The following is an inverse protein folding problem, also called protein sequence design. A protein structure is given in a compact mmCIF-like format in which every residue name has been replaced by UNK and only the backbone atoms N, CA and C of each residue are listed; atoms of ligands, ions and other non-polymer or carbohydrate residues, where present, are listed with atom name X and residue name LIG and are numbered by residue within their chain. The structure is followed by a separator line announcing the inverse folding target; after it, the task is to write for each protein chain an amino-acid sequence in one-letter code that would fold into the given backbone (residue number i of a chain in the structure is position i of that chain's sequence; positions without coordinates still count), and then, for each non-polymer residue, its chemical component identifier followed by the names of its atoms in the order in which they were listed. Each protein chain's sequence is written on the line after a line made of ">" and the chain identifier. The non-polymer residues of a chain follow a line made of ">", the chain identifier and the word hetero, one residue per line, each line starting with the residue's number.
data_IF_214956414522
#
_entry.id   IF_214956414522
#
_cell.length_a   1.000
_cell.length_b   1.000
_cell.length_c   1.000
_cell.angle_alpha   90.00
_cell.angle_beta   90.00
_cell.angle_gamma   90.00
#
_symmetry.space_group_name_H-M   'P 1'
#
loop_
_entity.id
_entity.type
_entity.pdbx_description
1 polymer ?
#
# COMPACT_ATOMS: atom_id res chain seq x y z
N UNK A 1 -48.97 -3.45 -55.16
CA UNK A 1 -48.25 -2.12 -55.17
C UNK A 1 -48.30 -1.17 -54.06
N UNK A 2 -47.34 0.04 -53.71
CA UNK A 2 -45.81 -0.56 -53.18
C UNK A 2 -45.82 -0.54 -51.82
N UNK A 3 -44.45 -0.40 -52.04
CA UNK A 3 -43.72 -0.36 -50.78
C UNK A 3 -43.43 1.09 -49.93
N UNK A 4 -43.86 1.33 -48.88
CA UNK A 4 -43.18 2.45 -47.85
C UNK A 4 -41.86 2.52 -47.55
N UNK A 5 -40.90 3.45 -48.40
CA UNK A 5 -39.73 3.88 -48.07
C UNK A 5 -39.79 4.49 -46.81
N UNK A 6 -39.15 4.05 -45.99
CA UNK A 6 -38.43 4.67 -44.84
C UNK A 6 -37.08 5.02 -45.01
N UNK A 7 -36.15 5.52 -43.96
CA UNK A 7 -34.71 5.69 -44.16
C UNK A 7 -33.51 4.91 -43.09
N UNK A 8 -33.17 4.39 -43.93
CA UNK A 8 -31.24 4.25 -43.32
C UNK A 8 -31.22 5.11 -41.93
N UNK A 9 -29.84 4.70 -41.06
CA UNK A 9 -29.32 5.47 -40.38
C UNK A 9 -29.32 5.16 -38.87
N UNK A 10 -27.93 5.41 -38.51
CA UNK A 10 -28.26 5.83 -36.74
C UNK A 10 -28.21 5.25 -35.56
N UNK A 11 -28.86 3.86 -35.83
CA UNK A 11 -28.61 2.82 -35.15
C UNK A 11 -27.53 2.36 -34.19
N UNK A 12 -26.68 1.63 -35.29
CA UNK A 12 -25.95 0.63 -35.07
C UNK A 12 -23.93 1.39 -34.03
N UNK A 13 -24.10 3.22 -34.39
CA UNK A 13 -22.97 3.59 -34.04
C UNK A 13 -22.56 3.77 -32.79
N UNK A 14 -23.95 3.59 -31.87
CA UNK A 14 -23.79 3.44 -30.41
C UNK A 14 -23.14 2.19 -29.49
N UNK A 15 -22.76 1.17 -30.83
CA UNK A 15 -22.00 -0.50 -29.95
C UNK A 15 -20.87 -0.07 -29.86
N UNK A 16 -19.93 1.33 -30.16
CA UNK A 16 -18.87 1.92 -29.93
C UNK A 16 -18.99 3.26 -29.01
N UNK A 17 -19.71 3.07 -28.37
CA UNK A 17 -19.89 3.98 -27.04
C UNK A 17 -18.62 3.47 -26.67
N UNK A 18 -17.66 5.11 -26.99
CA UNK A 18 -15.96 4.66 -26.19
C UNK A 18 -15.70 3.76 -24.95
N UNK A 19 -15.41 3.20 -24.78
CA UNK A 19 -15.12 2.45 -23.66
C UNK A 19 -14.27 3.47 -22.65
N UNK A 20 -15.47 3.88 -21.58
CA UNK A 20 -15.09 4.55 -21.12
C UNK A 20 -14.04 4.15 -19.69
N UNK A 21 -12.38 5.03 -19.99
CA UNK A 21 -11.50 3.94 -19.67
C UNK A 21 -11.57 4.29 -18.14
N UNK A 22 -12.15 2.56 -17.57
CA UNK A 22 -12.15 2.59 -16.17
C UNK A 22 -11.13 2.74 -15.50
N UNK A 23 -10.90 4.41 -15.28
CA UNK A 23 -9.74 4.80 -14.24
C UNK A 23 -9.40 3.73 -12.71
N UNK A 24 -8.20 3.29 -12.88
CA UNK A 24 -7.77 1.77 -11.77
C UNK A 24 -8.35 2.42 -10.86
N UNK A 25 -9.25 1.53 -9.66
CA UNK A 25 -9.76 2.25 -9.15
C UNK A 25 -8.33 2.62 -7.50
N UNK A 26 -8.57 3.92 -7.50
CA UNK A 26 -7.47 4.21 -6.64
C UNK A 26 -7.49 4.12 -5.22
N UNK A 27 -6.47 2.96 -4.94
CA UNK A 27 -6.21 2.11 -3.99
C UNK A 27 -5.26 2.82 -2.79
N UNK A 28 -6.30 3.51 -1.61
CA UNK A 28 -5.85 4.04 -0.45
C UNK A 28 -4.73 2.91 0.39
N UNK A 29 -3.72 3.17 0.42
CA UNK A 29 -3.06 2.01 1.00
C UNK A 29 -2.69 2.21 2.14
N UNK A 30 -2.51 3.25 2.94
CA UNK A 30 -2.92 3.96 4.33
C UNK A 30 -3.96 4.86 4.30
N UNK A 31 -5.06 4.66 5.45
CA UNK A 31 -5.87 5.11 5.65
C UNK A 31 -6.00 6.01 7.77
N UNK A 32 -5.32 6.41 8.39
CA UNK A 32 -4.84 6.48 9.51
C UNK A 32 -6.73 7.13 10.13
N UNK A 33 -7.48 7.39 9.56
CA UNK A 33 -8.50 8.27 10.42
C UNK A 33 -9.76 7.05 10.01
N UNK A 34 -9.91 5.84 9.19
CA UNK A 34 -11.02 5.07 8.84
C UNK A 34 -11.34 4.09 9.96
N UNK A 35 -9.83 3.09 9.97
CA UNK A 35 -9.67 2.07 10.67
C UNK A 35 -8.19 2.22 11.78
N UNK A 36 -8.06 2.96 12.65
CA UNK A 36 -6.63 2.65 13.01
C UNK A 36 -5.57 1.83 13.48
N UNK A 37 -6.77 0.87 14.32
CA UNK A 37 -5.71 -0.50 14.87
C UNK A 37 -6.16 -1.48 13.91
N UNK A 38 -6.93 -1.40 13.08
CA UNK A 38 -6.96 -3.02 11.33
C UNK A 38 -5.40 -2.19 11.16
N UNK A 39 -5.04 -0.92 10.79
CA UNK A 39 -4.03 -0.35 9.60
C UNK A 39 -2.74 -0.43 10.87
N UNK A 40 -2.76 -0.57 11.89
CA UNK A 40 -1.45 -0.57 12.72
C UNK A 40 -1.05 -2.38 12.84
N UNK A 41 -2.23 -2.92 12.44
CA UNK A 41 -1.88 -4.71 12.51
C UNK A 41 -1.06 -4.70 11.04
N UNK A 42 -1.25 -3.62 10.16
CA UNK A 42 -0.70 -3.74 8.77
C UNK A 42 0.35 -3.28 8.47
N UNK A 43 1.43 -2.70 9.77
CA UNK A 43 2.37 -2.15 9.38
C UNK A 43 3.10 -2.80 10.24
N UNK A 44 4.71 -2.91 9.77
CA UNK A 44 5.92 -3.69 10.14
C UNK A 44 6.46 -2.67 10.21
N UNK A 45 7.06 -2.23 11.60
CA UNK A 45 8.61 -1.32 11.92
C UNK A 45 9.88 -2.18 11.64
N UNK A 46 10.85 -2.10 12.16
CA UNK A 46 12.31 -2.85 11.44
C UNK A 46 13.62 -1.73 11.95
N UNK A 47 14.38 -2.13 12.51
CA UNK A 47 15.54 -1.34 12.80
C UNK A 47 17.01 -2.53 13.02
N UNK A 48 18.10 -1.89 13.03
CA UNK A 48 19.44 -2.56 13.42
C UNK A 48 19.77 -3.86 14.72
N UNK A 49 18.64 -3.40 15.46
CA UNK A 49 18.62 -4.04 16.53
C UNK A 49 18.48 -5.85 15.84
N UNK A 50 17.78 -6.13 15.03
CA UNK A 50 17.87 -7.20 14.37
C UNK A 50 18.90 -7.72 13.87
N UNK A 51 19.74 -7.06 13.73
CA UNK A 51 20.89 -7.51 13.01
C UNK A 51 21.68 -7.42 14.33
N UNK A 52 21.69 -7.29 15.82
CA UNK A 52 22.07 -7.21 16.92
C UNK A 52 22.87 -5.59 17.26
N UNK A 53 21.98 -4.38 16.76
CA UNK A 53 22.27 -2.94 16.76
C UNK A 53 21.57 -3.08 18.39
N UNK A 54 21.35 -1.46 18.21
CA UNK A 54 21.01 -0.79 19.64
C UNK A 54 19.64 0.24 19.57
N UNK A 55 19.06 0.38 18.34
CA UNK A 55 17.71 0.83 18.02
C UNK A 55 16.76 0.53 18.38
N UNK A 56 15.60 1.17 18.71
CA UNK A 56 14.02 0.94 18.79
C UNK A 56 13.49 1.70 17.97
N UNK A 57 12.78 1.30 17.61
CA UNK A 57 11.27 1.82 16.55
C UNK A 57 10.24 1.54 16.68
N UNK A 58 9.18 2.67 16.45
CA UNK A 58 7.70 2.46 17.26
C UNK A 58 6.67 2.94 16.44
N UNK A 59 5.90 2.57 16.03
CA UNK A 59 4.69 3.08 14.74
C UNK A 59 3.07 2.98 16.16
N UNK A 60 2.79 4.37 15.88
CA UNK A 60 1.26 4.46 16.71
C UNK A 60 0.33 5.13 15.74
N UNK A 61 -0.71 6.05 16.51
CA UNK A 61 -1.27 6.51 15.60
C UNK A 61 -2.07 7.40 16.39
N UNK A 62 -2.14 8.96 15.85
CA UNK A 62 -2.66 9.66 16.82
C UNK A 62 -3.89 9.68 16.75
N UNK A 63 -5.02 9.27 17.30
CA UNK A 63 -6.54 9.32 17.07
C UNK A 63 -7.37 11.17 16.87
N UNK A 64 -6.09 12.19 17.54
CA UNK A 64 -6.69 13.18 17.40
C UNK A 64 -6.61 14.34 16.66
N UNK A 65 -4.88 13.90 15.55
CA UNK A 65 -5.01 14.33 14.08
C UNK A 65 -5.43 13.68 12.86
N UNK A 66 -5.96 12.34 13.75
CA UNK A 66 -5.43 11.28 12.21
C UNK A 66 -4.50 10.77 11.59
N UNK A 67 -3.23 10.84 12.38
CA UNK A 67 -1.85 10.62 11.67
C UNK A 67 -1.03 9.78 12.07
N UNK A 68 -0.08 8.72 11.30
CA UNK A 68 0.72 7.78 12.52
C UNK A 68 1.91 8.50 12.68
N UNK A 69 2.37 8.34 13.64
CA UNK A 69 3.76 9.03 14.49
C UNK A 69 4.96 7.78 14.10
N UNK A 70 5.29 7.32 13.63
CA UNK A 70 6.47 6.77 13.68
C UNK A 70 8.12 7.60 14.41
N UNK A 71 8.10 6.62 15.37
CA UNK A 71 9.22 7.77 16.56
C UNK A 71 10.39 6.18 17.33
N UNK A 72 11.13 6.65 18.19
CA UNK A 72 11.83 5.76 18.49
C UNK A 72 13.22 6.32 18.60
N UNK A 73 14.64 5.57 19.30
CA UNK A 73 15.79 6.00 19.49
C UNK A 73 16.70 5.28 18.03
N UNK A 74 17.28 6.09 17.64
CA UNK A 74 18.06 5.96 16.51
C UNK A 74 19.67 5.93 16.87
N UNK A 75 20.39 4.43 16.97
CA UNK A 75 21.37 4.51 17.39
C UNK A 75 22.76 3.90 16.26
N UNK A 76 23.93 5.07 16.52
CA UNK A 76 24.61 4.70 14.80
C UNK A 76 25.88 3.46 15.87
N UNK A 77 26.01 3.83 16.72
CA UNK A 77 27.12 2.98 17.87
C UNK A 77 27.25 1.53 16.59
N UNK A 78 28.37 1.08 16.43
CA UNK A 78 28.50 -0.48 15.95
C UNK A 78 28.28 -1.25 17.20
N UNK A 79 27.93 -2.33 17.41
CA UNK A 79 27.45 -3.26 18.45
C UNK A 79 29.33 -3.73 18.68
N UNK A 80 29.47 -3.25 19.85
CA UNK A 80 30.76 -3.79 20.68
C UNK A 80 31.25 -5.26 20.61
N UNK A 81 31.90 -6.09 19.71
CA UNK A 81 32.00 -7.56 19.56
C UNK A 81 32.00 -8.09 18.44
N UNK A 82 30.77 -7.39 17.80
CA UNK A 82 30.58 -8.23 16.18
C UNK A 82 31.26 -7.51 15.04
N UNK A 83 32.56 -7.88 14.67
CA UNK A 83 33.04 -7.23 13.62
C UNK A 83 32.64 -7.51 12.30
N UNK A 84 31.36 -8.53 12.05
CA UNK A 84 31.18 -8.90 11.00
C UNK A 84 29.81 -7.58 10.45
N UNK A 85 29.51 -6.39 11.65
CA UNK A 85 28.36 -5.67 11.39
C UNK A 85 29.30 -4.16 11.33
N UNK A 86 29.46 -4.10 10.48
CA UNK A 86 30.16 -2.92 9.41
C UNK A 86 29.04 -1.77 9.78
N UNK A 87 27.88 -1.60 9.96
CA UNK A 87 27.21 -0.15 9.68
C UNK A 87 26.19 -0.47 10.63
N UNK A 88 25.67 0.41 11.16
CA UNK A 88 24.32 0.76 12.02
C UNK A 88 23.75 1.44 12.29
N UNK A 89 22.65 2.00 12.92
CA UNK A 89 21.61 3.33 12.61
C UNK A 89 20.73 3.53 11.57
N UNK A 90 20.12 2.00 11.34
CA UNK A 90 18.45 1.89 10.40
C UNK A 90 17.10 1.95 11.42
N UNK A 91 16.39 2.67 11.21
CA UNK A 91 15.01 2.37 11.24
C UNK A 91 14.12 2.80 10.31
N UNK A 92 13.12 1.94 9.93
CA UNK A 92 11.74 1.77 8.83
C UNK A 92 10.62 1.45 9.32
N UNK A 93 9.38 1.47 8.86
CA UNK A 93 7.90 0.85 8.53
C UNK A 93 7.94 0.80 6.97
N UNK A 94 6.94 -0.73 6.74
CA UNK A 94 6.29 -0.88 5.21
C UNK A 94 5.15 -1.69 5.83
N UNK A 95 4.49 -1.33 4.83
CA UNK A 95 3.12 -2.21 4.66
C UNK A 95 3.49 -3.83 5.08
N UNK A 96 2.82 -4.58 5.71
CA UNK A 96 2.98 -6.36 5.87
C UNK A 96 2.65 -6.61 4.37
N UNK A 97 2.81 -7.50 3.68
CA UNK A 97 2.57 -8.04 2.72
C UNK A 97 1.29 -8.65 2.04
N UNK A 98 0.61 -8.53 1.05
CA UNK A 98 -0.61 -8.63 0.71
C UNK A 98 -1.05 -10.00 1.04
N UNK A 99 -2.37 -10.66 1.83
CA UNK A 99 -2.07 -12.05 2.04
C UNK A 99 -2.98 -12.38 0.71
N UNK A 100 -2.40 -13.76 0.66
CA UNK A 100 -2.63 -14.71 -0.75
C UNK A 100 -4.08 -15.23 -0.08
N UNK A 101 -4.63 -15.71 -1.97
CA UNK A 101 -6.05 -15.74 -2.14
C UNK A 101 -5.95 -17.23 -2.52
N UNK A 102 -6.54 -18.69 -2.04
CA UNK A 102 -6.60 -19.67 -2.60
C UNK A 102 -7.48 -19.74 -4.26
N UNK A 103 -7.93 -18.46 -4.29
CA UNK A 103 -9.29 -18.34 -5.68
C UNK A 103 -8.72 -17.41 -6.80
N UNK A 104 -7.53 -16.45 -6.44
CA UNK A 104 -6.75 -15.89 -7.15
C UNK A 104 -5.44 -15.73 -6.83
N UNK A 105 -4.51 -16.39 -6.22
CA UNK A 105 -2.95 -16.83 -6.05
C UNK A 105 -2.60 -15.78 -5.18
N UNK A 106 -1.15 -14.98 -5.87
CA UNK A 106 -0.82 -13.93 -4.89
C UNK A 106 -1.05 -12.27 -5.60
N UNK A 107 -1.01 -11.49 -4.56
CA UNK A 107 -2.03 -10.55 -4.59
C UNK A 107 -0.39 -9.31 -4.63
N UNK A 108 0.17 -8.55 -5.47
CA UNK A 108 0.55 -7.55 -5.82
C UNK A 108 0.32 -5.94 -6.10
N UNK A 109 0.73 -5.02 -5.76
CA UNK A 109 0.53 -3.45 -5.99
C UNK A 109 1.25 -3.34 -7.52
N UNK A 110 -0.14 -3.19 -8.09
CA UNK A 110 -0.07 -2.55 -9.70
C UNK A 110 0.80 -0.74 -9.03
N UNK A 111 2.36 -0.80 -10.00
CA UNK A 111 2.82 0.56 -9.55
C UNK A 111 3.10 1.38 -10.90
#
# INVERSE_FOLDING_TARGET
>A
MSSRTLGLTSALSRIFSKLVEQAKPVQTILNFRKYPEELLAKIMTRCDKEMGGYSNVHFDIDSNSGAGYFHGYLNLDLPKGNPKITRSGYAMFRTCDQKESWFLGDSYWDW
#
